data_IF_515427991532
#
_entry.id   IF_515427991532
#
_cell.length_a   1.000
_cell.length_b   1.000
_cell.length_c   1.000
_cell.angle_alpha   90.00
_cell.angle_beta   90.00
_cell.angle_gamma   90.00
#
_symmetry.space_group_name_H-M   'P 1'
#
loop_
_entity.id
_entity.type
_entity.pdbx_description
1 polymer ?
#
# COMPACT_ATOMS: atom_id res chain seq x y z
N UNK A 1 -31.37 66.38 -0.53
CA UNK A 1 -30.08 65.36 -0.69
C UNK A 1 -28.87 65.98 -1.69
N UNK A 2 -27.85 65.64 -0.66
CA UNK A 2 -26.71 66.27 -1.71
C UNK A 2 -26.09 65.17 -2.63
N UNK A 3 -26.25 66.00 -3.84
CA UNK A 3 -25.85 64.51 -5.27
C UNK A 3 -24.40 64.19 -4.76
N UNK A 4 -23.32 65.28 -4.83
CA UNK A 4 -22.36 65.43 -4.33
C UNK A 4 -21.64 63.78 -3.43
N UNK A 5 -22.60 64.00 -2.15
CA UNK A 5 -22.13 62.81 -1.30
C UNK A 5 -22.31 61.65 -2.26
N UNK A 6 -23.43 61.46 -3.00
CA UNK A 6 -23.20 59.79 -3.53
C UNK A 6 -22.90 59.83 -4.20
N UNK A 7 -22.06 60.46 -5.41
CA UNK A 7 -21.28 60.40 -6.28
C UNK A 7 -20.08 60.43 -5.73
N UNK A 8 -19.76 60.80 -4.59
CA UNK A 8 -18.26 60.14 -4.01
C UNK A 8 -18.37 59.20 -3.35
N UNK A 9 -19.76 58.50 -2.32
CA UNK A 9 -19.26 57.36 -2.57
C UNK A 9 -19.48 55.89 -3.47
N UNK A 10 -20.19 56.26 -4.46
CA UNK A 10 -19.69 55.71 -5.61
C UNK A 10 -18.66 55.50 -6.05
N UNK A 11 -17.81 56.43 -6.24
CA UNK A 11 -16.25 56.21 -6.62
C UNK A 11 -15.96 55.48 -5.44
N UNK A 12 -15.80 56.40 -4.14
CA UNK A 12 -15.16 55.12 -2.83
C UNK A 12 -15.68 53.97 -3.27
N UNK A 13 -16.90 53.46 -3.84
CA UNK A 13 -17.21 52.16 -3.90
C UNK A 13 -16.69 51.38 -4.80
N UNK A 14 -16.93 51.58 -6.01
CA UNK A 14 -16.21 51.24 -7.40
C UNK A 14 -14.31 51.25 -6.59
N UNK A 15 -13.34 52.06 -6.09
CA UNK A 15 -12.41 51.86 -5.60
C UNK A 15 -12.17 50.47 -4.92
N UNK A 16 -13.22 50.64 -3.92
CA UNK A 16 -12.84 49.77 -2.82
C UNK A 16 -12.89 48.20 -3.80
N UNK A 17 -14.07 48.11 -4.92
CA UNK A 17 -14.73 46.89 -5.84
C UNK A 17 -13.01 46.97 -6.18
N UNK A 18 -12.50 47.79 -7.19
CA UNK A 18 -11.17 47.42 -7.84
C UNK A 18 -9.91 47.16 -7.42
N UNK A 19 -9.72 47.80 -6.02
CA UNK A 19 -8.88 47.18 -4.62
C UNK A 19 -9.14 45.69 -4.17
N UNK A 20 -10.26 45.51 -3.94
CA UNK A 20 -10.56 43.94 -4.06
C UNK A 20 -9.93 42.73 -5.04
N UNK A 21 -11.16 43.42 -6.16
CA UNK A 21 -10.77 42.38 -6.77
C UNK A 21 -9.01 42.63 -7.72
N UNK A 22 -8.55 43.04 -7.76
CA UNK A 22 -6.90 43.18 -8.48
C UNK A 22 -6.37 41.91 -8.01
N UNK A 23 -6.27 41.88 -6.01
CA UNK A 23 -5.35 40.91 -5.29
C UNK A 23 -6.63 39.60 -5.52
N UNK A 24 -7.80 39.50 -6.20
CA UNK A 24 -8.34 38.08 -6.23
C UNK A 24 -8.20 37.73 -7.68
N UNK A 25 -8.12 38.72 -8.45
CA UNK A 25 -7.21 38.28 -10.06
C UNK A 25 -5.55 37.72 -9.99
N UNK A 26 -4.99 38.56 -9.35
CA UNK A 26 -3.46 38.13 -9.06
C UNK A 26 -3.61 36.82 -8.44
N UNK A 27 -4.33 36.86 -7.72
CA UNK A 27 -4.07 35.30 -6.62
C UNK A 27 -5.18 33.84 -7.78
N UNK A 28 -6.19 34.64 -8.57
CA UNK A 28 -7.18 33.47 -8.99
C UNK A 28 -7.09 33.16 -10.46
N UNK A 29 -6.59 33.95 -11.27
CA UNK A 29 -6.29 33.82 -12.76
C UNK A 29 -5.76 32.34 -13.52
N UNK A 30 -6.75 31.61 -13.79
CA UNK A 30 -6.40 29.90 -13.87
C UNK A 30 -5.34 30.11 -15.40
N UNK A 31 -4.56 29.08 -15.20
CA UNK A 31 -3.26 28.87 -16.22
C UNK A 31 -3.98 28.71 -17.84
N UNK A 32 -3.86 29.04 -18.35
CA UNK A 32 -3.84 28.65 -20.34
C UNK A 32 -2.93 28.30 -20.93
N UNK A 33 -3.74 26.79 -21.36
CA UNK A 33 -2.52 26.14 -22.23
C UNK A 33 -3.70 27.13 -24.04
N UNK A 34 -2.58 27.61 -24.61
CA UNK A 34 -3.14 28.25 -25.57
C UNK A 34 -2.02 27.94 -27.10
N UNK A 35 -2.27 27.24 -28.11
CA UNK A 35 -1.70 26.81 -29.46
C UNK A 35 -0.73 27.97 -29.33
N UNK A 36 -0.16 29.06 -29.05
CA UNK A 36 0.45 30.21 -29.20
C UNK A 36 0.97 30.64 -27.77
N UNK A 37 0.89 30.29 -26.82
CA UNK A 37 2.08 30.76 -25.80
C UNK A 37 0.99 29.97 -24.08
N UNK A 38 1.99 29.62 -23.27
CA UNK A 38 1.15 29.18 -22.17
C UNK A 38 1.32 30.37 -20.97
N UNK A 39 0.10 30.81 -20.59
CA UNK A 39 0.07 31.57 -19.73
C UNK A 39 0.29 30.76 -18.44
N UNK A 40 0.81 31.40 -17.33
CA UNK A 40 1.59 30.46 -16.47
C UNK A 40 0.23 31.17 -14.95
N UNK A 41 -0.69 31.72 -15.29
CA UNK A 41 -2.07 32.07 -14.45
C UNK A 41 -1.38 32.63 -13.08
N UNK A 42 -2.15 33.18 -12.37
CA UNK A 42 -2.01 33.67 -10.77
C UNK A 42 -1.41 32.70 -10.08
N UNK A 43 -1.07 33.19 -9.02
CA UNK A 43 -0.37 32.73 -7.69
C UNK A 43 -1.16 31.51 -7.35
N UNK A 44 -2.18 30.89 -7.70
CA UNK A 44 -2.88 30.02 -6.71
C UNK A 44 -2.75 28.95 -7.99
N UNK A 45 -2.39 29.36 -9.10
CA UNK A 45 -2.48 28.17 -10.69
C UNK A 45 -0.99 27.54 -10.50
N UNK A 46 0.03 28.68 -10.10
CA UNK A 46 1.47 28.36 -9.91
C UNK A 46 2.26 27.50 -9.53
N UNK A 47 1.26 27.68 -7.95
CA UNK A 47 1.15 26.89 -6.78
C UNK A 47 0.61 25.30 -6.76
N UNK A 48 -0.43 25.30 -7.97
CA UNK A 48 -0.89 23.92 -8.23
C UNK A 48 0.13 23.21 -9.29
N UNK A 49 0.13 23.76 -10.11
CA UNK A 49 1.53 23.60 -10.94
C UNK A 49 2.60 23.09 -10.04
N UNK A 50 3.54 23.69 -9.65
CA UNK A 50 4.45 23.91 -8.58
C UNK A 50 4.23 22.48 -7.41
N UNK A 51 3.27 21.94 -7.42
CA UNK A 51 2.85 20.63 -6.30
C UNK A 51 1.93 19.86 -6.89
N UNK A 52 2.22 19.69 -8.28
CA UNK A 52 1.60 18.74 -9.05
C UNK A 52 -0.05 18.52 -8.99
N UNK A 53 -1.17 19.21 -8.84
CA UNK A 53 -2.20 19.13 -8.37
C UNK A 53 -2.98 19.45 -9.58
N UNK A 54 -4.06 18.47 -9.91
CA UNK A 54 -4.13 17.81 -11.32
C UNK A 54 -5.62 19.40 -12.06
N UNK A 55 -5.61 20.23 -11.08
CA UNK A 55 -6.38 21.60 -11.46
C UNK A 55 -5.84 23.04 -11.20
N UNK A 56 -4.31 22.27 -12.09
CA UNK A 56 -3.34 23.79 -12.18
C UNK A 56 -3.64 24.22 -13.69
N UNK A 57 -4.26 23.85 -15.27
CA UNK A 57 -4.58 24.17 -16.02
C UNK A 57 -5.91 24.33 -16.31
N UNK A 58 -6.91 25.53 -17.41
CA UNK A 58 -8.04 26.02 -17.04
C UNK A 58 -9.05 24.62 -17.90
N UNK A 59 -7.79 23.09 -18.80
CA UNK A 59 -8.75 22.71 -19.43
C UNK A 59 -8.63 21.50 -18.53
N UNK A 60 -8.22 21.22 -17.36
CA UNK A 60 -8.14 20.35 -16.71
C UNK A 60 -9.11 20.76 -15.00
N UNK A 61 -9.63 22.05 -14.96
CA UNK A 61 -10.71 22.37 -13.96
C UNK A 61 -11.98 22.24 -14.31
N UNK A 62 -12.82 21.30 -13.46
CA UNK A 62 -14.10 21.02 -13.41
C UNK A 62 -15.35 21.98 -13.18
N UNK A 63 -15.48 22.58 -14.50
CA UNK A 63 -17.05 23.75 -13.79
C UNK A 63 -17.79 23.86 -12.56
N UNK A 64 -18.21 22.52 -12.85
CA UNK A 64 -18.63 21.89 -11.71
C UNK A 64 -18.40 21.92 -10.11
N UNK A 65 -17.42 22.02 -9.94
CA UNK A 65 -16.64 21.80 -9.22
C UNK A 65 -16.40 22.99 -8.65
N UNK A 66 -15.62 23.33 -9.83
CA UNK A 66 -15.52 25.72 -9.25
C UNK A 66 -16.85 26.30 -8.68
N UNK A 67 -17.77 25.88 -9.18
CA UNK A 67 -18.87 26.38 -9.47
C UNK A 67 -19.92 26.13 -8.06
N UNK A 68 -19.42 24.55 -7.43
CA UNK A 68 -20.05 24.09 -5.98
C UNK A 68 -18.83 24.97 -5.23
N UNK A 69 -18.12 25.10 -5.27
CA UNK A 69 -16.80 26.07 -4.40
C UNK A 69 -17.18 26.94 -4.40
N UNK A 70 -17.54 28.10 -4.87
CA UNK A 70 -17.65 29.41 -5.42
C UNK A 70 -19.21 29.54 -4.46
N UNK A 71 -20.40 28.38 -5.01
CA UNK A 71 -21.67 28.53 -4.29
C UNK A 71 -21.74 28.33 -2.83
N UNK A 72 -20.48 27.88 -2.49
CA UNK A 72 -20.37 27.68 -1.05
C UNK A 72 -19.05 28.80 -0.14
N UNK A 73 -18.69 29.67 -0.76
CA UNK A 73 -18.50 30.94 -0.34
C UNK A 73 -16.63 30.00 -0.09
N UNK A 74 -16.34 29.25 -0.44
CA UNK A 74 -15.63 28.52 0.02
C UNK A 74 -15.46 27.81 1.57
N UNK A 75 -16.89 27.53 1.61
CA UNK A 75 -16.85 26.31 2.82
C UNK A 75 -16.96 24.92 2.73
N UNK A 76 -16.44 24.62 1.84
CA UNK A 76 -16.63 23.58 0.84
C UNK A 76 -16.57 22.50 2.22
N UNK A 77 -15.78 22.83 3.50
CA UNK A 77 -15.88 21.17 4.46
C UNK A 77 -17.75 21.62 5.15
N UNK A 78 -17.81 22.90 5.47
CA UNK A 78 -19.18 22.56 5.86
C UNK A 78 -20.90 22.05 4.94
N UNK A 79 -20.41 22.14 3.57
CA UNK A 79 -20.75 21.67 2.54
C UNK A 79 -21.00 20.04 2.43
N UNK A 80 -19.55 19.93 2.18
CA UNK A 80 -19.19 18.44 2.99
C UNK A 80 -19.56 17.21 3.91
N UNK A 81 -19.85 17.89 5.06
CA UNK A 81 -20.93 17.79 6.12
C UNK A 81 -22.23 17.68 6.04
N UNK A 82 -22.95 18.63 5.31
CA UNK A 82 -24.52 18.60 4.74
C UNK A 82 -24.22 17.46 3.96
N UNK A 83 -24.02 17.19 2.88
CA UNK A 83 -23.82 16.42 1.95
C UNK A 83 -23.34 15.12 2.47
N UNK A 84 -22.58 15.16 3.43
CA UNK A 84 -22.17 13.44 4.45
C UNK A 84 -23.76 13.57 5.09
N UNK A 85 -24.43 13.90 5.85
CA UNK A 85 -25.68 13.54 6.73
C UNK A 85 -26.72 13.64 5.64
N UNK A 86 -27.17 13.88 4.45
CA UNK A 86 -28.16 13.73 3.26
C UNK A 86 -27.26 12.19 3.01
N UNK A 87 -26.41 12.08 2.34
CA UNK A 87 -26.07 10.89 1.86
C UNK A 87 -26.52 9.52 3.15
N UNK A 88 -26.07 9.67 4.34
CA UNK A 88 -26.40 9.09 5.64
C UNK A 88 -27.60 8.44 5.10
N UNK A 89 -29.15 9.44 5.35
CA UNK A 89 -30.30 9.66 5.24
C UNK A 89 -30.69 8.97 4.05
N UNK A 90 -30.14 8.82 2.94
CA UNK A 90 -30.40 8.44 1.37
C UNK A 90 -30.11 6.76 1.62
N UNK A 91 -28.85 6.54 2.48
CA UNK A 91 -28.70 5.07 2.66
C UNK A 91 -29.54 4.19 3.46
N UNK A 92 -30.27 4.77 4.33
CA UNK A 92 -31.00 4.54 5.57
C UNK A 92 -32.19 4.46 4.83
N UNK A 93 -32.97 5.07 4.03
CA UNK A 93 -34.00 5.09 3.14
C UNK A 93 -33.50 4.38 1.98
N UNK A 94 -32.91 3.68 1.62
CA UNK A 94 -32.65 3.30 0.28
C UNK A 94 -32.89 4.17 -1.02
N UNK A 95 -32.71 5.29 -0.87
CA UNK A 95 -32.81 6.15 -1.72
C UNK A 95 -31.33 6.11 -2.74
N UNK A 96 -31.05 5.08 -3.18
CA UNK A 96 -29.58 4.88 -3.74
C UNK A 96 -29.31 5.88 -5.01
N UNK A 97 -30.35 6.14 -5.38
CA UNK A 97 -29.57 7.18 -6.64
C UNK A 97 -29.62 8.51 -6.25
N UNK A 98 -30.03 8.88 -5.08
CA UNK A 98 -30.39 10.20 -4.26
C UNK A 98 -28.69 10.24 -3.66
N UNK A 99 -28.36 8.86 -2.97
CA UNK A 99 -27.10 8.32 -2.47
C UNK A 99 -26.01 9.22 -3.28
N UNK A 100 -26.05 8.09 -4.60
CA UNK A 100 -24.94 7.93 -5.81
C UNK A 100 -25.01 9.49 -5.94
N UNK A 101 -25.77 10.41 -6.55
CA UNK A 101 -25.81 11.31 -6.35
C UNK A 101 -25.15 13.00 -5.81
N UNK A 102 -25.89 12.75 -4.33
CA UNK A 102 -24.90 13.29 -3.22
C UNK A 102 -23.55 12.86 -3.21
N UNK A 103 -23.38 11.42 -3.08
CA UNK A 103 -21.55 11.39 -3.15
C UNK A 103 -20.73 11.85 -4.56
N UNK A 104 -21.28 12.16 -5.30
CA UNK A 104 -20.77 13.00 -6.75
C UNK A 104 -20.65 14.34 -6.35
N UNK A 105 -21.49 14.74 -5.63
CA UNK A 105 -21.13 16.16 -5.32
C UNK A 105 -20.10 16.44 -4.52
N UNK A 106 -19.97 15.38 -3.39
CA UNK A 106 -18.88 15.61 -2.41
C UNK A 106 -17.57 15.64 -3.50
N UNK A 107 -17.35 14.22 -4.09
CA UNK A 107 -16.00 14.26 -4.81
C UNK A 107 -15.45 15.61 -5.53
N UNK A 108 -16.42 16.13 -5.88
CA UNK A 108 -16.47 17.50 -6.74
C UNK A 108 -16.20 18.63 -5.98
N UNK A 109 -16.48 18.68 -4.75
CA UNK A 109 -16.15 19.30 -3.42
C UNK A 109 -14.48 19.11 -3.27
N UNK A 110 -14.32 17.73 -3.09
CA UNK A 110 -13.04 17.70 -2.37
C UNK A 110 -12.00 16.59 -2.98
N UNK A 111 -11.66 16.76 -4.55
CA UNK A 111 -11.34 15.94 -5.28
C UNK A 111 -9.97 15.20 -5.17
N UNK A 112 -8.98 16.34 -4.52
CA UNK A 112 -7.84 15.73 -3.72
C UNK A 112 -7.84 15.32 -2.43
N UNK A 113 -9.09 15.05 -2.16
CA UNK A 113 -8.89 14.09 -0.73
C UNK A 113 -9.28 12.72 -0.58
N UNK A 114 -8.37 11.90 -1.03
CA UNK A 114 -8.29 10.55 -1.11
C UNK A 114 -9.13 9.62 -0.55
N UNK A 115 -9.43 9.94 1.00
CA UNK A 115 -10.75 8.97 1.47
C UNK A 115 -11.67 8.96 0.86
N UNK A 116 -12.02 10.52 0.53
CA UNK A 116 -13.76 10.39 -0.17
C UNK A 116 -13.85 9.42 -1.35
N UNK A 117 -12.81 8.92 -2.48
CA UNK A 117 -12.74 8.08 -3.18
C UNK A 117 -12.48 7.02 -3.05
N UNK A 118 -12.03 6.69 -1.69
CA UNK A 118 -11.85 5.21 -1.05
C UNK A 118 -12.92 4.52 -0.68
N UNK A 119 -13.47 5.43 0.25
CA UNK A 119 -14.99 5.21 1.11
C UNK A 119 -16.13 4.97 0.29
N UNK A 120 -16.32 6.37 -0.81
CA UNK A 120 -17.22 5.96 -1.41
C UNK A 120 -17.28 4.67 -2.47
N UNK A 121 -15.88 4.45 -3.01
CA UNK A 121 -15.89 3.54 -3.58
C UNK A 121 -16.45 1.96 -3.45
N UNK A 122 -15.97 2.08 -1.93
CA UNK A 122 -15.66 0.72 -1.02
C UNK A 122 -17.63 0.78 -0.77
N UNK A 123 -18.54 1.94 -0.58
CA UNK A 123 -19.60 1.84 0.28
C UNK A 123 -20.29 1.45 -1.16
N UNK A 124 -19.93 1.64 -2.20
CA UNK A 124 -20.77 1.61 -3.53
C UNK A 124 -20.87 0.04 -3.84
N UNK A 125 -19.75 -0.55 -3.97
CA UNK A 125 -19.24 -2.05 -4.43
C UNK A 125 -19.08 -2.85 -3.29
N UNK A 126 -19.42 -2.51 -1.93
CA UNK A 126 -19.39 -3.87 -1.39
C UNK A 126 -20.99 -3.37 -0.65
N UNK A 127 -21.00 -2.01 0.16
CA UNK A 127 -22.48 -1.87 1.54
C UNK A 127 -23.99 -2.00 0.56
N UNK A 128 -23.22 -0.99 -0.62
CA UNK A 128 -24.80 -0.77 -1.33
C UNK A 128 -25.04 -2.37 -2.33
N UNK A 129 -23.96 -2.34 -2.88
CA UNK A 129 -24.18 -3.97 -4.08
C UNK A 129 -24.84 -4.95 -3.19
N UNK A 130 -24.50 -5.42 -1.77
CA UNK A 130 -25.43 -6.57 -0.95
C UNK A 130 -26.76 -6.57 -0.62
N UNK A 131 -26.85 -4.99 -0.90
CA UNK A 131 -29.15 -4.51 -0.84
C UNK A 131 -29.92 -5.34 -2.14
N UNK A 132 -29.56 -5.65 -3.20
CA UNK A 132 -29.70 -5.84 -4.00
C UNK A 132 -30.47 -7.88 -4.11
N UNK A 133 -31.01 -7.82 -4.27
CA UNK A 133 -30.89 -9.46 -4.52
C UNK A 133 -30.41 -9.94 -5.69
N UNK A 134 -30.83 -9.31 -6.91
CA UNK A 134 -30.13 -9.89 -8.28
C UNK A 134 -28.81 -9.72 -8.52
N UNK A 135 -27.71 -10.67 -8.54
CA UNK A 135 -26.78 -10.59 -8.36
C UNK A 135 -26.40 -9.46 -9.75
N UNK A 136 -26.85 -9.54 -10.75
CA UNK A 136 -25.92 -8.53 -12.27
C UNK A 136 -27.01 -6.94 -11.69
N UNK A 137 -27.74 -6.71 -10.51
CA UNK A 137 -27.44 -5.69 -10.12
C UNK A 137 -26.72 -5.59 -9.18
N UNK A 138 -26.11 -6.23 -8.19
CA UNK A 138 -25.09 -6.03 -7.43
C UNK A 138 -23.81 -5.70 -8.21
N UNK A 139 -23.64 -6.37 -9.23
CA UNK A 139 -22.21 -6.36 -9.78
C UNK A 139 -22.60 -4.77 -10.68
N UNK A 140 -23.59 -4.31 -11.31
CA UNK A 140 -23.54 -2.86 -11.77
C UNK A 140 -23.51 -1.95 -10.62
N UNK A 141 -23.64 -2.19 -8.99
CA UNK A 141 -23.25 -1.24 -8.26
C UNK A 141 -21.72 -1.30 -7.66
N UNK A 142 -20.98 -2.88 -8.20
CA UNK A 142 -19.87 -2.22 -8.25
C UNK A 142 -19.18 -2.11 -8.81
N UNK A 143 -19.61 -2.28 -10.77
CA UNK A 143 -19.03 -1.21 -11.42
C UNK A 143 -19.42 -0.02 -11.38
N UNK A 144 -20.39 0.58 -10.71
CA UNK A 144 -20.36 2.09 -10.08
C UNK A 144 -19.48 2.48 -8.77
N UNK A 145 -19.32 1.53 -8.28
CA UNK A 145 -18.04 1.98 -7.38
C UNK A 145 -16.42 2.11 -8.31
N UNK A 146 -16.17 1.28 -8.74
CA UNK A 146 -14.93 0.67 -9.37
C UNK A 146 -15.03 2.51 -10.82
N UNK A 147 -15.80 2.63 -11.30
CA UNK A 147 -16.12 3.91 -11.72
C UNK A 147 -15.65 5.28 -11.01
N UNK A 148 -16.64 5.33 -10.05
CA UNK A 148 -16.12 6.34 -9.05
C UNK A 148 -14.73 6.23 -8.87
N UNK A 149 -13.72 5.18 -8.38
CA UNK A 149 -12.68 5.40 -7.94
C UNK A 149 -11.58 5.25 -9.24
N UNK A 150 -12.22 4.64 -10.38
CA UNK A 150 -11.53 5.65 -12.30
C UNK A 150 -11.16 7.25 -12.06
N UNK A 151 -12.15 7.78 -11.14
CA UNK A 151 -12.11 9.51 -11.51
C UNK A 151 -11.46 10.07 -10.52
N UNK A 152 -11.28 9.13 -9.31
CA UNK A 152 -10.47 9.25 -8.17
C UNK A 152 -8.79 9.49 -8.74
N UNK A 153 -8.68 8.33 -9.47
CA UNK A 153 -7.11 7.85 -10.13
C UNK A 153 -7.08 9.25 -10.98
N UNK A 154 -7.64 9.47 -11.48
CA UNK A 154 -7.80 10.41 -12.82
C UNK A 154 -7.41 11.77 -11.57
N UNK A 155 -8.23 12.33 -10.95
CA UNK A 155 -8.05 13.65 -9.76
C UNK A 155 -6.71 13.45 -8.98
N UNK A 156 -6.23 12.34 -8.97
CA UNK A 156 -5.08 12.38 -8.02
C UNK A 156 -3.76 11.33 -8.46
N UNK A 157 -3.56 12.01 -9.57
CA UNK A 157 -2.26 11.10 -10.53
C UNK A 157 -0.92 10.45 -9.92
N UNK A 158 -0.34 11.35 -8.68
CA UNK A 158 0.44 11.25 -7.92
C UNK A 158 0.02 10.41 -6.67
N UNK A 159 -0.97 9.56 -6.14
CA UNK A 159 -1.50 9.30 -5.60
C UNK A 159 -1.59 7.58 -5.98
N UNK A 160 -0.07 6.76 -5.93
CA UNK A 160 0.17 5.03 -6.30
C UNK A 160 -1.10 4.60 -5.13
N UNK A 161 -1.94 4.81 -4.07
CA UNK A 161 -2.97 4.52 -2.68
C UNK A 161 -4.47 3.96 -3.72
N UNK A 162 -4.53 4.86 -4.62
CA UNK A 162 -5.58 4.92 -5.40
C UNK A 162 -5.78 4.05 -6.55
N UNK A 163 -4.64 3.59 -7.36
CA UNK A 163 -4.39 2.85 -8.19
C UNK A 163 -3.96 1.27 -7.87
N UNK A 164 -3.29 1.08 -6.86
CA UNK A 164 -3.44 0.00 -5.84
C UNK A 164 -4.62 -0.38 -5.62
N UNK A 165 -5.67 0.35 -5.03
CA UNK A 165 -6.59 0.18 -4.62
C UNK A 165 -7.65 -0.24 -5.88
N UNK A 166 -8.09 0.62 -7.29
CA UNK A 166 -8.27 -0.40 -7.54
C UNK A 166 -7.77 -1.72 -8.25
N UNK A 167 -6.66 -2.04 -8.16
CA UNK A 167 -6.22 -3.42 -8.45
C UNK A 167 -6.82 -4.30 -7.25
N UNK A 168 -6.97 -3.50 -6.53
CA UNK A 168 -8.01 -4.71 -4.90
C UNK A 168 -9.13 -4.72 -5.30
N UNK A 169 -9.94 -3.67 -5.85
CA UNK A 169 -11.41 -3.72 -6.35
C UNK A 169 -11.52 -5.05 -7.40
N UNK A 170 -11.06 -4.66 -8.27
CA UNK A 170 -11.01 -5.77 -9.53
C UNK A 170 -10.35 -7.12 -9.04
N UNK A 171 -9.27 -7.47 -8.37
CA UNK A 171 -9.02 -8.61 -8.18
C UNK A 171 -10.32 -9.03 -6.75
N UNK A 172 -10.37 -8.56 -5.83
CA UNK A 172 -10.67 -9.28 -4.64
C UNK A 172 -12.22 -9.14 -4.91
N UNK A 173 -12.97 -7.97 -5.32
CA UNK A 173 -14.13 -7.82 -4.95
C UNK A 173 -14.97 -8.64 -6.09
N UNK A 174 -14.61 -8.66 -7.05
CA UNK A 174 -14.84 -9.70 -8.40
C UNK A 174 -14.33 -11.48 -8.25
N UNK A 175 -13.64 -11.37 -7.30
CA UNK A 175 -12.57 -12.77 -7.17
C UNK A 175 -12.61 -13.63 -6.17
N UNK A 176 -13.74 -12.89 -4.76
CA UNK A 176 -13.59 -13.50 -3.83
C UNK A 176 -15.36 -13.33 -2.91
N UNK A 177 -16.11 -12.39 -3.89
CA UNK A 177 -17.49 -12.61 -3.56
C UNK A 177 -17.98 -13.54 -3.00
N UNK A 178 -19.23 -13.77 -2.25
CA UNK A 178 -20.27 -14.54 -2.59
C UNK A 178 -20.80 -15.58 -3.58
N UNK A 179 -20.86 -14.62 -4.79
CA UNK A 179 -21.64 -14.06 -6.30
C UNK A 179 -19.96 -14.21 -6.96
N UNK A 180 -18.83 -14.77 -6.71
CA UNK A 180 -17.70 -14.88 -7.62
C UNK A 180 -17.78 -15.00 -8.75
N UNK A 181 -18.26 -16.75 -8.62
CA UNK A 181 -18.38 -17.35 -10.21
C UNK A 181 -19.41 -16.46 -10.97
N UNK A 182 -20.69 -15.89 -10.69
CA UNK A 182 -21.23 -15.15 -11.69
C UNK A 182 -20.64 -13.62 -11.87
N UNK A 183 -20.17 -13.01 -10.89
CA UNK A 183 -19.19 -11.49 -11.23
C UNK A 183 -18.09 -12.14 -12.28
N UNK A 184 -17.89 -12.89 -11.94
CA UNK A 184 -16.09 -13.04 -12.92
C UNK A 184 -16.84 -13.64 -13.92
N UNK A 185 -17.84 -14.22 -14.36
CA UNK A 185 -18.48 -14.89 -15.57
C UNK A 185 -19.46 -13.30 -16.15
N UNK A 186 -19.69 -12.46 -15.52
CA UNK A 186 -20.35 -11.36 -15.92
C UNK A 186 -18.58 -10.40 -16.69
N UNK A 187 -17.86 -9.86 -15.80
CA UNK A 187 -16.62 -9.23 -16.03
C UNK A 187 -16.16 -10.16 -17.49
N UNK A 188 -15.75 -11.28 -17.25
CA UNK A 188 -15.31 -11.88 -18.61
C UNK A 188 -15.68 -11.15 -20.18
N UNK A 189 -17.01 -11.11 -19.80
CA UNK A 189 -18.02 -10.31 -21.01
C UNK A 189 -18.35 -9.21 -21.32
N UNK A 190 -18.05 -8.48 -19.98
CA UNK A 190 -18.23 -7.23 -19.94
C UNK A 190 -17.46 -5.97 -21.25
N UNK A 191 -17.84 -6.42 -22.09
CA UNK A 191 -16.79 -5.45 -23.13
C UNK A 191 -17.13 -3.84 -23.20
N UNK A 192 -17.46 -3.28 -22.71
CA UNK A 192 -18.00 -1.87 -22.25
C UNK A 192 -17.21 -1.44 -21.09
N UNK A 193 -17.45 -2.43 -19.80
CA UNK A 193 -16.41 -1.89 -18.86
C UNK A 193 -14.77 -2.22 -19.18
N UNK A 194 -14.13 -3.36 -20.01
CA UNK A 194 -12.84 -4.02 -20.87
C UNK A 194 -12.61 -2.57 -21.40
N UNK A 195 -13.43 -1.07 -22.26
CA UNK A 195 -12.78 -0.83 -23.03
C UNK A 195 -12.70 0.22 -22.16
N UNK A 196 -12.94 0.90 -21.06
CA UNK A 196 -13.15 2.08 -20.41
C UNK A 196 -11.64 1.72 -19.13
N UNK A 197 -11.78 0.84 -18.87
CA UNK A 197 -10.40 -0.17 -18.13
C UNK A 197 -9.12 0.15 -19.23
N UNK A 198 -9.00 -0.04 -20.15
CA UNK A 198 -8.25 -0.52 -21.50
C UNK A 198 -7.67 1.25 -21.43
N UNK A 199 -8.31 2.25 -20.69
CA UNK A 199 -7.92 3.72 -20.86
C UNK A 199 -6.39 3.93 -19.54
N UNK A 200 -6.64 2.84 -18.62
CA UNK A 200 -5.41 2.73 -17.75
C UNK A 200 -4.30 1.66 -17.49
N UNK A 201 -5.03 0.67 -18.08
CA UNK A 201 -4.24 -1.06 -18.15
C UNK A 201 -4.36 -1.76 -19.72
N UNK A 202 -3.40 -2.23 -19.87
CA UNK A 202 -3.39 -3.25 -20.98
C UNK A 202 -4.59 -4.12 -20.98
N UNK A 203 -5.18 -3.44 -21.61
CA UNK A 203 -6.85 -4.99 -22.03
C UNK A 203 -6.07 -6.01 -22.91
N UNK A 204 -5.61 -5.33 -23.33
CA UNK A 204 -5.18 -6.61 -25.64
C UNK A 204 -4.07 -7.15 -25.48
N UNK A 205 -3.46 -7.77 -24.16
CA UNK A 205 -1.99 -8.32 -24.28
C UNK A 205 -2.61 -9.91 -23.66
N UNK A 206 -2.07 -10.81 -23.20
CA UNK A 206 -1.86 -12.53 -23.29
C UNK A 206 -1.93 -12.05 -21.70
N UNK A 207 -1.20 -11.05 -21.22
CA UNK A 207 -1.01 -10.73 -19.32
C UNK A 207 -2.47 -10.80 -19.00
N UNK A 208 -3.28 -10.37 -19.06
CA UNK A 208 -4.96 -10.26 -19.09
C UNK A 208 -5.84 -11.86 -19.36
N UNK A 209 -5.22 -12.29 -20.13
CA UNK A 209 -6.49 -13.61 -20.26
C UNK A 209 -6.28 -14.42 -19.75
N UNK A 210 -7.89 -15.40 -19.28
CA UNK A 210 -7.41 -16.63 -18.70
C UNK A 210 -7.53 -17.42 -19.52
N UNK A 211 -7.51 -19.22 -19.12
CA UNK A 211 -7.31 -20.28 -20.30
C UNK A 211 -8.82 -19.96 -21.38
N UNK A 212 -10.15 -19.76 -21.52
CA UNK A 212 -11.21 -19.67 -22.32
C UNK A 212 -10.75 -18.00 -23.06
N UNK A 213 -9.44 -17.52 -23.23
CA UNK A 213 -9.32 -16.23 -23.59
C UNK A 213 -9.78 -15.16 -23.70
N UNK A 214 -10.50 -14.77 -22.17
CA UNK A 214 -11.70 -13.86 -22.03
C UNK A 214 -10.72 -12.98 -20.93
N UNK A 215 -10.92 -11.89 -20.58
CA UNK A 215 -10.30 -10.86 -19.79
C UNK A 215 -10.43 -11.68 -18.20
N UNK A 216 -9.25 -12.07 -17.24
CA UNK A 216 -9.82 -12.74 -16.26
C UNK A 216 -9.70 -11.45 -15.20
N UNK A 217 -10.18 -11.65 -13.86
CA UNK A 217 -10.49 -10.39 -13.19
C UNK A 217 -8.92 -10.08 -12.07
N UNK A 218 -8.56 -11.30 -11.65
CA UNK A 218 -7.42 -11.44 -10.92
C UNK A 218 -5.71 -11.15 -11.87
N UNK A 219 -5.78 -11.17 -13.32
CA UNK A 219 -4.75 -10.67 -14.16
C UNK A 219 -5.14 -9.10 -14.47
N UNK A 220 -6.05 -8.75 -14.89
CA UNK A 220 -6.52 -7.23 -14.95
C UNK A 220 -5.74 -6.56 -13.62
N UNK A 221 -6.56 -6.81 -12.61
CA UNK A 221 -6.53 -6.31 -11.48
C UNK A 221 -4.91 -6.42 -11.19
N UNK A 222 -4.09 -7.35 -11.25
CA UNK A 222 -2.77 -7.17 -11.54
C UNK A 222 -1.81 -6.15 -11.94
N UNK A 223 -2.25 -5.94 -13.17
CA UNK A 223 -1.58 -4.57 -14.20
C UNK A 223 -2.23 -3.24 -13.15
N UNK A 224 -3.13 -3.42 -12.83
CA UNK A 224 -3.70 -2.30 -11.83
C UNK A 224 -2.19 -1.96 -10.67
N UNK A 225 -2.28 -3.43 -10.13
CA UNK A 225 -0.61 -3.08 -9.51
C UNK A 225 0.42 -3.00 -10.03
N UNK A 226 0.74 -2.90 -11.38
CA UNK A 226 2.13 -3.06 -12.03
C UNK A 226 1.88 -1.42 -12.40
N UNK A 227 0.62 -0.84 -12.26
CA UNK A 227 0.77 0.75 -13.20
C UNK A 227 1.15 1.09 -11.81
N UNK A 228 0.32 0.87 -10.00
CA UNK A 228 0.86 1.11 -9.08
C UNK A 228 2.34 1.43 -9.12
N UNK A 229 3.17 0.41 -9.27
CA UNK A 229 4.43 0.32 -8.72
C UNK A 229 5.03 0.67 -10.19
N UNK A 230 4.78 1.28 -11.29
CA UNK A 230 5.37 2.27 -11.78
C UNK A 230 5.05 3.59 -11.65
N UNK A 231 4.01 4.49 -10.92
CA UNK A 231 4.07 5.28 -10.32
C UNK A 231 5.40 5.48 -9.19
N UNK A 232 5.79 4.43 -8.44
CA UNK A 232 6.50 4.71 -6.84
C UNK A 232 7.59 4.44 -7.73
N UNK A 233 8.44 3.60 -8.73
CA UNK A 233 9.55 3.00 -9.45
C UNK A 233 9.61 4.23 -10.47
N UNK A 234 8.61 4.45 -11.16
CA UNK A 234 9.45 4.97 -12.37
C UNK A 234 9.21 6.47 -12.30
N UNK A 235 8.05 7.31 -11.70
CA UNK A 235 7.72 8.48 -11.26
C UNK A 235 7.78 9.13 -10.23
N UNK A 236 8.85 8.37 -8.97
CA UNK A 236 9.15 8.62 -7.80
C UNK A 236 8.22 8.78 -7.10
N UNK A 237 6.44 8.70 -7.03
CA UNK A 237 5.75 8.75 -6.08
C UNK A 237 5.91 7.96 -5.11
N UNK A 238 5.30 8.56 -3.93
CA UNK A 238 6.03 7.75 -2.38
C UNK A 238 4.52 6.99 -2.50
N UNK A 239 5.06 5.55 -1.57
CA UNK A 239 3.95 4.62 -0.81
C UNK A 239 3.43 5.53 0.37
N UNK A 240 1.93 5.72 0.25
CA UNK A 240 1.70 6.51 1.77
C UNK A 240 0.52 5.36 2.11
N UNK A 241 0.06 5.04 3.72
CA UNK A 241 -0.54 4.16 4.22
C UNK A 241 -0.76 2.45 3.76
N UNK A 242 0.35 2.43 3.48
CA UNK A 242 0.96 0.49 3.33
C UNK A 242 2.11 0.75 3.54
N UNK A 243 3.13 -0.59 4.02
CA UNK A 243 4.58 -0.89 3.96
C UNK A 243 4.62 -1.51 2.58
N UNK A 244 5.96 -0.87 2.12
CA UNK A 244 6.50 -1.26 0.80
C UNK A 244 6.29 -2.98 0.26
N UNK A 245 6.31 -3.31 1.85
CA UNK A 245 5.86 -5.25 1.65
C UNK A 245 4.88 -5.61 0.96
N UNK A 246 3.64 -5.32 1.78
CA UNK A 246 2.38 -5.27 1.37
C UNK A 246 2.08 -5.07 0.22
N UNK A 247 2.56 -3.49 0.20
CA UNK A 247 2.51 -2.93 -1.47
C UNK A 247 2.78 -3.43 -2.93
N UNK A 248 3.74 -3.99 -2.64
CA UNK A 248 4.72 -5.22 -3.69
C UNK A 248 4.15 -6.67 -3.71
N UNK A 249 3.80 -6.90 -2.39
CA UNK A 249 3.28 -8.49 -2.72
C UNK A 249 2.05 -8.32 -3.34
N UNK A 250 0.89 -7.54 -3.91
CA UNK A 250 -0.07 -7.66 -4.15
C UNK A 250 -0.33 -8.10 -5.93
N UNK A 251 0.88 -7.55 -6.59
CA UNK A 251 1.04 -7.89 -7.92
C UNK A 251 0.95 -9.48 -7.86
N UNK A 252 1.86 -10.41 -7.65
CA UNK A 252 2.42 -11.54 -7.48
C UNK A 252 1.49 -12.46 -6.77
N UNK A 253 0.70 -11.46 -5.51
CA UNK A 253 -0.31 -12.00 -4.98
C UNK A 253 -1.93 -12.44 -5.89
N UNK A 254 -1.90 -11.64 -6.56
CA UNK A 254 -3.00 -11.53 -7.38
C UNK A 254 -2.80 -12.78 -8.70
N UNK A 255 -1.62 -12.61 -9.25
CA UNK A 255 -1.12 -14.10 -10.05
C UNK A 255 -1.21 -15.17 -9.14
N UNK A 256 -0.42 -15.77 -7.79
CA UNK A 256 -1.26 -16.84 -7.54
C UNK A 256 -2.90 -17.09 -7.14
N UNK A 257 -3.51 -16.23 -6.87
CA UNK A 257 -4.88 -15.94 -6.62
C UNK A 257 -5.52 -16.91 -7.97
N UNK A 258 -5.01 -16.08 -8.85
CA UNK A 258 -5.23 -16.08 -10.34
C UNK A 258 -5.29 -17.76 -10.86
N UNK A 259 -4.17 -18.30 -10.31
CA UNK A 259 -3.91 -20.11 -10.55
C UNK A 259 -4.62 -20.76 -9.51
N UNK A 260 -4.77 -20.76 -8.75
CA UNK A 260 -5.59 -21.80 -7.61
C UNK A 260 -7.24 -21.15 -7.81
N UNK A 261 -7.71 -20.06 -8.44
CA UNK A 261 -9.22 -20.20 -9.13
C UNK A 261 -9.30 -20.34 -10.43
N UNK A 262 -8.73 -20.52 -11.05
CA UNK A 262 -8.70 -21.43 -12.30
C UNK A 262 -8.48 -23.17 -12.31
N UNK A 263 -8.00 -23.54 -11.05
CA UNK A 263 -7.68 -25.02 -10.59
C UNK A 263 -9.49 -25.43 -10.11
N UNK A 264 -9.85 -24.60 -9.01
CA UNK A 264 -11.19 -24.41 -8.35
C UNK A 264 -11.98 -24.50 -9.67
N UNK A 265 -12.02 -23.97 -10.43
CA UNK A 265 -13.08 -23.98 -11.61
C UNK A 265 -12.57 -25.03 -12.69
N UNK A 266 -11.92 -26.08 -12.50
CA UNK A 266 -11.47 -27.47 -13.06
C UNK A 266 -10.67 -27.01 -14.11
N UNK A 267 -9.60 -25.86 -14.35
CA UNK A 267 -8.39 -25.72 -15.59
C UNK A 267 -7.01 -27.07 -14.82
N UNK A 268 -6.90 -27.59 -14.85
CA UNK A 268 -5.92 -29.02 -14.32
C UNK A 268 -4.81 -29.56 -15.43
N UNK A 269 -4.64 -29.00 -16.55
CA UNK A 269 -3.68 -29.01 -17.36
C UNK A 269 -2.61 -28.27 -17.61
N UNK A 270 -1.68 -28.18 -18.80
CA UNK A 270 -0.63 -28.00 -18.57
C UNK A 270 -0.93 -26.32 -18.45
N UNK A 271 -1.82 -25.91 -19.19
CA UNK A 271 -1.91 -24.37 -19.04
C UNK A 271 -2.00 -23.86 -18.06
N UNK A 272 -2.80 -24.80 -16.81
CA UNK A 272 -2.73 -24.61 -15.35
C UNK A 272 -1.05 -24.58 -14.57
N UNK A 273 -0.66 -25.88 -14.73
CA UNK A 273 0.83 -25.84 -14.61
C UNK A 273 2.07 -24.67 -14.79
N UNK A 274 1.81 -23.71 -16.28
CA UNK A 274 2.64 -23.12 -16.84
C UNK A 274 2.29 -21.90 -16.03
N UNK A 275 0.74 -21.65 -15.61
CA UNK A 275 0.56 -20.71 -14.95
C UNK A 275 1.04 -20.66 -13.45
N UNK A 276 1.20 -21.48 -12.68
CA UNK A 276 1.48 -22.14 -11.87
C UNK A 276 3.27 -21.20 -11.76
N UNK A 277 4.43 -21.84 -13.06
CA UNK A 277 5.29 -21.79 -12.72
C UNK A 277 5.75 -20.26 -13.03
N UNK A 278 5.10 -19.65 -13.61
CA UNK A 278 4.94 -18.21 -13.65
C UNK A 278 4.72 -17.48 -12.36
N UNK A 279 3.46 -17.45 -11.55
CA UNK A 279 3.45 -17.36 -10.14
C UNK A 279 4.00 -17.27 -9.41
N UNK A 280 4.78 -19.18 -9.23
CA UNK A 280 6.22 -18.68 -8.24
C UNK A 280 7.49 -17.82 -8.81
N UNK A 281 7.58 -17.89 -10.18
CA UNK A 281 8.60 -17.03 -10.83
C UNK A 281 8.79 -15.67 -10.31
N UNK A 282 7.32 -14.98 -10.25
CA UNK A 282 7.04 -13.66 -9.89
C UNK A 282 7.16 -13.70 -8.40
N UNK A 283 6.93 -14.43 -7.72
CA UNK A 283 6.30 -14.49 -5.95
C UNK A 283 7.91 -14.24 -5.84
N UNK A 284 9.04 -15.27 -6.29
CA UNK A 284 10.46 -15.22 -6.34
C UNK A 284 10.99 -14.17 -6.50
N UNK A 285 10.77 -13.24 -7.52
CA UNK A 285 10.77 -12.02 -8.43
C UNK A 285 10.90 -11.03 -6.71
N UNK A 286 9.34 -11.48 -6.14
CA UNK A 286 8.95 -10.34 -5.26
C UNK A 286 10.16 -10.34 -3.87
N UNK A 287 10.71 -11.81 -3.60
CA UNK A 287 11.29 -11.70 -2.39
C UNK A 287 12.28 -11.54 -2.57
N UNK A 288 13.11 -11.45 -3.72
CA UNK A 288 14.54 -10.58 -4.28
C UNK A 288 14.49 -9.08 -4.39
N UNK A 289 13.26 -8.49 -4.15
CA UNK A 289 13.02 -6.90 -4.12
C UNK A 289 13.91 -6.63 -2.89
N UNK A 290 14.43 -5.30 -2.74
CA UNK A 290 14.88 -4.76 -1.62
C UNK A 290 13.99 -4.39 -0.78
N UNK A 291 13.89 -4.40 0.07
CA UNK A 291 12.07 -4.20 1.39
C UNK A 291 12.88 -2.82 1.81
N UNK A 292 12.96 -1.85 2.59
CA UNK A 292 13.35 -1.03 3.72
C UNK A 292 12.52 -1.39 4.97
N UNK A 293 13.05 -1.52 5.64
CA UNK A 293 12.67 -2.07 7.41
C UNK A 293 12.77 -0.97 8.35
N UNK A 294 12.09 -1.23 9.68
CA UNK A 294 11.47 -0.24 10.06
C UNK A 294 12.88 -0.48 11.31
N UNK A 295 14.26 -1.34 10.98
CA UNK A 295 15.25 -0.67 11.93
C UNK A 295 16.17 -0.41 10.65
N UNK A 296 16.30 0.08 9.89
CA UNK A 296 16.79 1.21 9.10
C UNK A 296 17.63 0.47 8.05
N UNK A 297 17.98 -0.76 7.68
CA UNK A 297 18.03 -1.25 6.69
C UNK A 297 17.02 -2.10 5.71
N UNK A 298 17.44 -2.46 4.64
CA UNK A 298 16.77 -3.34 3.76
C UNK A 298 17.16 -4.51 3.54
N UNK A 299 15.73 -5.55 3.48
CA UNK A 299 16.37 -6.73 3.44
C UNK A 299 15.37 -7.23 1.91
N UNK A 300 16.03 -8.53 1.96
CA UNK A 300 15.32 -9.07 0.39
C UNK A 300 14.59 -10.78 1.15
N UNK A 301 13.47 -11.04 1.17
CA UNK A 301 12.86 -12.16 1.93
C UNK A 301 13.50 -13.47 0.85
N UNK A 302 13.56 -13.52 -0.09
CA UNK A 302 14.52 -14.46 -0.90
C UNK A 302 16.34 -15.52 -0.24
N UNK A 303 17.17 -14.39 0.00
CA UNK A 303 17.98 -14.23 0.94
C UNK A 303 18.04 -14.86 2.45
N UNK A 304 16.80 -15.30 2.74
CA UNK A 304 16.75 -16.03 4.52
C UNK A 304 18.13 -17.62 4.59
N UNK A 305 17.48 -18.19 3.31
CA UNK A 305 18.48 -19.13 3.67
C UNK A 305 19.86 -19.10 3.22
N UNK A 306 20.35 -18.00 2.35
CA UNK A 306 21.38 -17.73 1.85
C UNK A 306 22.69 -16.98 3.14
N UNK A 307 21.51 -15.97 4.04
CA UNK A 307 21.79 -15.37 5.57
C UNK A 307 22.37 -16.37 6.37
N UNK A 308 21.28 -17.54 6.15
CA UNK A 308 21.42 -18.57 7.37
C UNK A 308 22.79 -19.33 7.13
N UNK A 309 23.00 -19.78 5.27
CA UNK A 309 24.24 -20.63 5.31
C UNK A 309 25.39 -20.01 5.92
N UNK A 310 25.23 -18.24 5.14
CA UNK A 310 27.03 -17.27 5.72
C UNK A 310 26.95 -17.17 7.35
N UNK A 311 25.89 -17.31 8.14
CA UNK A 311 26.27 -17.47 9.10
C UNK A 311 26.68 -18.66 10.31
N UNK A 312 26.00 -19.54 9.23
CA UNK A 312 26.53 -21.16 9.70
C UNK A 312 28.46 -21.22 9.37
N UNK A 313 28.41 -20.67 8.36
CA UNK A 313 30.25 -20.89 7.12
C UNK A 313 30.86 -19.78 8.79
N UNK A 314 30.67 -18.80 8.83
CA UNK A 314 31.30 -17.67 9.71
C UNK A 314 31.30 -18.39 11.28
N UNK A 315 30.22 -18.77 11.66
CA UNK A 315 29.86 -19.36 13.08
C UNK A 315 31.09 -20.52 13.44
N UNK A 316 31.29 -21.45 11.82
CA UNK A 316 31.97 -22.54 12.15
C UNK A 316 33.68 -22.10 12.27
N UNK A 317 33.77 -21.07 11.28
CA UNK A 317 35.45 -20.35 10.97
C UNK A 317 35.64 -19.60 12.54
N UNK A 318 34.39 -18.95 13.07
CA UNK A 318 34.94 -18.46 14.00
C UNK A 318 35.03 -19.55 15.60
N UNK A 319 34.72 -20.95 15.66
CA UNK A 319 34.73 -21.90 16.35
C UNK A 319 36.22 -22.03 16.49
N UNK A 320 36.20 -21.96 15.16
CA UNK A 320 37.74 -22.89 14.92
C UNK A 320 39.21 -21.86 15.65
N UNK A 321 38.74 -20.30 15.54
CA UNK A 321 39.67 -19.67 15.97
C UNK A 321 39.68 -19.35 17.45
N UNK A 322 38.37 -19.57 18.07
CA UNK A 322 38.60 -19.81 19.32
C UNK A 322 38.00 -20.86 20.14
N UNK A 323 39.04 -22.47 20.17
CA UNK A 323 38.50 -23.57 20.42
C UNK A 323 38.28 -23.41 21.96
N UNK A 324 37.55 -24.23 22.70
CA UNK A 324 37.41 -24.40 24.32
C UNK A 324 36.74 -23.08 25.07
N UNK A 325 37.01 -21.89 24.61
CA UNK A 325 36.76 -20.24 24.86
C UNK A 325 35.32 -20.47 25.76
N UNK A 326 34.63 -20.97 24.71
CA UNK A 326 33.00 -20.83 24.90
C UNK A 326 32.33 -21.21 26.02
N UNK A 327 32.98 -22.43 26.05
CA UNK A 327 32.97 -23.26 27.52
C UNK A 327 33.52 -22.67 28.55
N UNK A 328 35.18 -22.13 28.42
CA UNK A 328 35.35 -21.44 29.60
C UNK A 328 34.46 -20.15 29.76
N UNK A 329 34.40 -19.22 29.29
CA UNK A 329 33.75 -18.05 29.40
C UNK A 329 32.12 -18.52 30.04
N UNK A 330 31.48 -19.71 29.72
CA UNK A 330 30.42 -20.09 30.15
C UNK A 330 30.44 -20.44 31.48
N UNK A 331 31.32 -21.21 31.76
CA UNK A 331 31.60 -21.63 33.65
C UNK A 331 32.35 -20.34 34.46
N UNK A 332 32.79 -19.49 33.63
CA UNK A 332 32.88 -18.06 34.67
C UNK A 332 31.51 -17.65 35.08
N UNK A 333 30.89 -17.71 33.91
CA UNK A 333 29.42 -17.00 33.93
C UNK A 333 28.51 -17.64 34.53
N UNK A 334 28.58 -18.90 34.99
CA UNK A 334 27.44 -19.87 35.40
C UNK A 334 28.26 -19.75 37.08
N UNK A 335 29.71 -19.57 37.38
CA UNK A 335 30.57 -19.36 38.97
C UNK A 335 29.81 -18.21 39.47
N UNK A 336 29.21 -16.94 38.74
CA UNK A 336 28.80 -15.90 38.58
C UNK A 336 27.37 -15.57 39.23
N UNK A 337 26.79 -16.80 39.18
CA UNK A 337 25.60 -16.43 39.23
C UNK A 337 25.00 -16.61 40.46
N UNK A 338 23.99 -16.32 41.36
CA UNK A 338 23.69 -16.14 42.41
C UNK A 338 23.20 -17.52 42.85
N UNK A 339 23.49 -18.19 43.82
CA UNK A 339 23.24 -19.75 44.43
C UNK A 339 21.51 -20.29 44.01
N UNK A 340 21.15 -19.70 44.26
CA UNK A 340 19.42 -20.14 43.62
C UNK A 340 19.28 -20.11 42.27
N UNK A 341 19.93 -19.50 41.67
CA UNK A 341 19.97 -19.25 40.11
C UNK A 341 20.57 -19.99 39.42
N UNK A 342 21.71 -20.83 39.82
CA UNK A 342 23.01 -21.57 39.64
C UNK A 342 21.76 -22.90 39.92
N UNK A 343 21.76 -22.96 40.84
CA UNK A 343 20.53 -24.51 41.42
C UNK A 343 19.75 -24.64 40.81
N UNK A 344 19.08 -23.58 40.23
CA UNK A 344 17.81 -23.91 39.24
C UNK A 344 18.24 -24.39 37.79
N UNK A 345 19.34 -23.69 37.13
CA UNK A 345 19.85 -24.02 36.01
C UNK A 345 20.37 -25.48 35.89
N UNK A 346 21.03 -25.47 36.98
CA UNK A 346 21.19 -27.44 37.03
C UNK A 346 20.57 -28.27 37.01
N UNK A 347 19.35 -27.75 37.72
CA UNK A 347 18.14 -28.63 38.08
C UNK A 347 17.31 -29.03 36.56
N UNK A 348 17.04 -30.44 36.44
CA UNK A 348 16.69 -31.07 35.34
C UNK A 348 14.94 -29.92 34.81
N UNK A 349 14.42 -29.75 34.00
CA UNK A 349 13.47 -29.37 33.95
C UNK A 349 12.39 -29.75 34.29
N UNK A 350 12.11 -31.36 34.27
CA UNK A 350 11.12 -31.78 34.72
C UNK A 350 10.89 -31.81 36.90
N UNK A 351 12.20 -30.89 37.19
CA UNK A 351 12.13 -31.91 38.68
C UNK A 351 11.90 -29.64 39.23
N UNK A 352 12.10 -28.78 38.02
CA UNK A 352 11.99 -27.10 38.58
C UNK A 352 10.43 -27.46 39.05
N UNK A 353 10.46 -26.63 39.89
CA UNK A 353 9.48 -25.49 40.84
C UNK A 353 8.98 -24.95 40.24
N UNK A 354 7.76 -24.06 40.00
CA UNK A 354 7.19 -22.56 39.54
C UNK A 354 8.43 -21.47 39.85
N UNK A 355 8.91 -21.36 40.83
CA UNK A 355 9.59 -20.08 41.25
C UNK A 355 11.10 -20.37 40.56
N UNK A 356 11.68 -21.73 40.12
CA UNK A 356 12.78 -21.93 39.58
C UNK A 356 12.82 -21.70 38.56
N UNK A 357 11.82 -21.90 37.42
CA UNK A 357 11.60 -21.90 35.98
C UNK A 357 11.68 -20.48 35.65
N UNK A 358 11.29 -19.43 36.11
CA UNK A 358 11.85 -18.54 35.38
C UNK A 358 13.50 -18.03 36.28
N UNK A 359 13.99 -18.52 37.21
CA UNK A 359 15.19 -18.33 37.32
C UNK A 359 16.17 -18.77 36.31
N UNK A 360 15.80 -20.47 36.34
CA UNK A 360 16.49 -21.35 35.20
C UNK A 360 16.75 -20.68 34.10
N UNK A 361 15.54 -20.14 33.54
CA UNK A 361 15.52 -19.61 32.16
C UNK A 361 16.16 -18.54 31.83
N UNK A 362 16.13 -17.30 33.23
CA UNK A 362 16.73 -16.43 33.22
C UNK A 362 18.84 -16.32 33.47
N UNK A 363 19.09 -17.33 34.08
CA UNK A 363 20.05 -17.61 34.60
C UNK A 363 20.80 -18.08 32.88
N UNK A 364 19.95 -19.09 31.84
CA UNK A 364 20.09 -19.97 30.87
C UNK A 364 20.44 -18.75 30.11
N UNK A 365 19.74 -17.71 29.86
CA UNK A 365 20.03 -16.65 29.10
C UNK A 365 21.50 -15.61 29.14
N UNK A 366 21.43 -15.53 30.60
CA UNK A 366 22.67 -15.06 31.02
C UNK A 366 24.48 -15.59 30.82
N UNK A 367 24.21 -16.83 31.50
CA UNK A 367 25.19 -17.44 30.93
C UNK A 367 25.97 -17.84 29.49
N UNK A 368 24.96 -17.34 28.23
CA UNK A 368 25.55 -17.59 27.06
C UNK A 368 26.36 -16.87 27.07
N UNK A 369 27.77 -17.16 26.36
CA UNK A 369 29.00 -16.38 25.70
C UNK A 369 28.15 -15.35 24.97
N UNK A 370 28.50 -14.57 24.68
CA UNK A 370 28.38 -13.65 22.96
C UNK A 370 29.60 -13.63 22.12
N UNK A 371 29.23 -13.57 21.18
CA UNK A 371 30.36 -13.46 19.82
C UNK A 371 31.41 -12.45 19.97
N UNK A 372 31.03 -11.43 20.96
CA UNK A 372 32.24 -9.95 21.64
C UNK A 372 32.61 -11.27 22.56
N UNK A 373 32.70 -11.19 23.30
CA UNK A 373 33.01 -11.44 25.09
C UNK A 373 34.08 -12.93 24.15
N UNK A 374 34.00 -13.62 23.72
CA UNK A 374 34.86 -15.01 22.88
C UNK A 374 35.51 -13.74 22.23
N UNK A 375 35.38 -12.61 21.11
CA UNK A 375 36.38 -12.74 20.60
C UNK A 375 37.54 -11.69 21.12
N UNK A 376 36.99 -10.46 22.22
CA UNK A 376 37.80 -10.26 23.09
C UNK A 376 38.94 -11.17 23.60
N UNK A 377 38.71 -12.45 24.07
CA UNK A 377 39.53 -13.26 24.61
C UNK A 377 40.79 -14.01 24.05
N UNK A 378 40.51 -13.95 22.79
CA UNK A 378 40.97 -14.63 21.35
C UNK A 378 42.40 -14.30 21.12
N UNK A 379 43.44 -15.05 21.28
CA UNK A 379 44.87 -14.66 20.98
C UNK A 379 44.82 -13.51 20.24
N UNK A 380 46.61 -12.65 20.65
CA UNK A 380 46.64 -11.55 19.96
C UNK A 380 46.56 -11.28 18.82
N UNK A 381 47.32 -11.71 18.25
CA UNK A 381 47.64 -12.07 16.92
C UNK A 381 45.96 -12.44 15.74
N UNK A 382 45.36 -13.33 16.68
CA UNK A 382 43.52 -13.32 15.89
C UNK A 382 42.86 -12.71 16.18
N UNK A 383 42.67 -11.72 17.14
CA UNK A 383 41.06 -11.16 17.71
C UNK A 383 41.04 -10.40 16.93
N UNK A 384 41.50 -9.60 16.02
CA UNK A 384 41.01 -8.37 14.59
C UNK A 384 40.01 -9.34 14.26
N UNK A 385 40.60 -10.68 13.43
CA UNK A 385 40.00 -11.12 12.76
C UNK A 385 38.45 -11.69 13.51
N UNK A 386 38.95 -12.54 14.58
CA UNK A 386 37.70 -12.72 15.31
C UNK A 386 36.56 -11.28 15.49
N UNK A 387 36.92 -10.18 15.97
CA UNK A 387 36.05 -9.23 16.06
C UNK A 387 35.27 -8.85 15.16
N UNK A 388 35.95 -8.95 13.89
CA UNK A 388 35.16 -8.90 12.17
C UNK A 388 34.48 -9.85 11.98
N UNK A 389 34.82 -11.26 12.59
CA UNK A 389 33.62 -12.48 12.52
C UNK A 389 32.06 -12.18 13.43
N UNK A 390 32.44 -11.99 14.59
CA UNK A 390 31.89 -11.81 15.77
C UNK A 390 30.63 -10.97 15.27
N UNK A 391 30.89 -9.56 14.41
CA UNK A 391 30.48 -8.30 14.39
C UNK A 391 29.23 -9.27 13.33
N UNK A 392 30.07 -9.77 12.11
CA UNK A 392 29.27 -9.94 11.12
C UNK A 392 27.94 -11.08 11.22
N UNK A 393 28.38 -11.95 12.29
CA UNK A 393 28.01 -13.04 13.06
C UNK A 393 26.07 -12.54 13.41
N UNK A 394 26.80 -11.85 14.32
CA UNK A 394 25.91 -10.87 15.03
C UNK A 394 24.68 -9.92 13.77
N UNK A 395 25.14 -9.04 12.73
CA UNK A 395 25.00 -8.97 11.59
C UNK A 395 23.81 -9.68 11.23
N UNK A 396 24.48 -10.79 10.59
CA UNK A 396 23.22 -11.81 10.04
C UNK A 396 22.49 -12.50 10.30
N UNK A 397 22.58 -12.71 11.71
CA UNK A 397 21.29 -13.17 12.44
C UNK A 397 20.24 -12.23 12.87
N UNK A 398 21.06 -10.99 13.16
CA UNK A 398 19.82 -9.79 13.58
C UNK A 398 18.91 -9.53 11.75
N UNK A 399 19.41 -9.94 10.72
CA UNK A 399 19.13 -9.82 8.83
C UNK A 399 18.21 -11.00 8.79
N UNK A 400 18.59 -12.34 9.12
CA UNK A 400 17.77 -13.12 9.39
C UNK A 400 16.32 -13.33 9.88
N UNK A 401 17.05 -12.69 11.30
CA UNK A 401 15.53 -12.63 12.54
C UNK A 401 14.42 -11.62 11.20
N UNK A 402 14.84 -10.78 11.26
CA UNK A 402 14.02 -9.32 10.54
C UNK A 402 13.39 -9.69 8.71
N UNK A 403 14.67 -11.13 8.11
CA UNK A 403 13.55 -11.56 7.09
C UNK A 403 12.55 -12.04 7.40
N UNK A 404 12.85 -13.19 8.48
CA UNK A 404 12.04 -14.67 8.64
C UNK A 404 10.74 -13.68 9.36
N UNK A 405 10.35 -12.50 10.12
CA UNK A 405 9.50 -12.01 10.72
C UNK A 405 8.78 -11.07 9.27
N UNK A 406 9.39 -10.89 8.87
CA UNK A 406 8.80 -10.30 7.22
C UNK A 406 8.33 -11.60 6.61
N UNK A 407 8.72 -12.44 6.05
CA UNK A 407 8.62 -13.60 5.62
C UNK A 407 7.08 -14.18 5.95
N UNK A 408 6.82 -14.23 7.82
CA UNK A 408 6.00 -13.99 7.72
C UNK A 408 4.83 -13.13 7.68
N UNK A 409 4.67 -11.99 7.96
CA UNK A 409 3.67 -10.94 7.56
C UNK A 409 2.88 -11.15 6.44
N UNK A 410 3.37 -12.46 5.08
CA UNK A 410 2.91 -12.11 4.00
C UNK A 410 3.08 -13.64 3.36
N UNK A 411 3.57 -14.57 4.91
CA UNK A 411 2.92 -15.99 3.99
C UNK A 411 4.21 -16.53 3.37
N UNK A 412 5.45 -15.63 3.27
CA UNK A 412 6.08 -16.15 1.72
C UNK A 412 6.34 -17.50 2.09
N UNK A 413 6.76 -18.20 2.56
CA UNK A 413 7.51 -19.75 2.49
C UNK A 413 6.09 -20.36 1.75
N UNK A 414 4.88 -20.64 2.34
CA UNK A 414 3.90 -20.90 1.87
C UNK A 414 3.54 -20.77 0.89
N UNK A 415 3.77 -19.92 -0.18
CA UNK A 415 3.71 -19.71 -1.87
C UNK A 415 4.54 -19.71 -2.10
N UNK A 416 5.81 -20.01 -1.71
CA UNK A 416 7.35 -20.31 -2.26
C UNK A 416 7.70 -21.55 -2.54
N UNK A 417 6.93 -22.55 -1.87
CA UNK A 417 6.95 -23.97 -2.02
C UNK A 417 5.66 -24.39 -3.00
#
# INVERSE_FOLDING_TARGET
MNQNVSFVRKIVYLAIIVALLLPLFLLGQPATQQAEGSSRGGMLANMRLENDLSQASLGEIDPASESMKLASLGMSGVATNILWTKANEYKKTQQFDKLSATLNQKSKLQPNFIKVWEAQSHNLSYNVSVEFDNYEHRYAWVKKGMYFLMDGVDKNRHEPRLTHYMGWFVSQKIGRSDEHVQFRRLFRRDRDFHKDLSVYVPMDTQDVLGPDQMPDNWLVGRQWYMRAYDQVEKQGDPIRGKSPLIFYASGPMSRINFVTTIEEEGYLDEQAAEAWEVALAEWKRYGLRQIPTSWGHNIQLEKYEETLAEKEQLEAEFKELAPGLWDEIREEKIAKLPEDARQALEMPAEERNEQQYPLAYGAGLEVRPTYREVAARVESDKRSRAKGLARRIEELEQFAEHIDRYRNIVNYLYWRT
#
